data_IF_634200959968
#
_entry.id   IF_634200959968
#
_cell.length_a   1.000
_cell.length_b   1.000
_cell.length_c   1.000
_cell.angle_alpha   90.00
_cell.angle_beta   90.00
_cell.angle_gamma   90.00
#
_symmetry.space_group_name_H-M   'P 1'
#
loop_
_entity.id
_entity.type
_entity.pdbx_description
1 polymer ?
#
# COMPACT_ATOMS: atom_id res chain seq x y z
N UNK A 1 -27.38 7.11 2.61
CA UNK A 1 -25.65 6.13 1.34
C UNK A 1 -24.89 5.59 2.75
N UNK A 2 -25.04 4.54 2.64
CA UNK A 2 -23.96 3.57 4.00
C UNK A 2 -22.44 3.99 3.88
N UNK A 3 -22.10 4.48 4.83
CA UNK A 3 -20.70 4.91 5.08
C UNK A 3 -19.58 3.98 4.42
N UNK A 4 -19.93 2.41 4.95
CA UNK A 4 -18.90 1.41 5.13
C UNK A 4 -18.87 0.70 4.05
N UNK A 5 -19.93 0.75 2.76
CA UNK A 5 -19.44 0.54 1.09
C UNK A 5 -18.68 1.64 0.38
N UNK A 6 -19.04 2.91 0.82
CA UNK A 6 -17.92 3.82 0.30
C UNK A 6 -16.57 3.44 0.89
N UNK A 7 -16.21 3.51 1.96
CA UNK A 7 -14.75 3.04 2.46
C UNK A 7 -14.25 1.67 1.51
N UNK A 8 -15.21 0.70 1.47
CA UNK A 8 -14.64 -0.49 0.89
C UNK A 8 -14.72 -0.53 -0.65
N UNK A 9 -15.54 0.00 -1.35
CA UNK A 9 -14.87 0.88 -2.75
C UNK A 9 -13.86 1.70 -2.91
N UNK A 10 -13.83 2.74 -1.82
CA UNK A 10 -12.25 3.32 -2.20
C UNK A 10 -11.02 2.92 -1.65
N UNK A 11 -11.02 1.65 -0.70
CA UNK A 11 -9.85 0.43 -0.20
C UNK A 11 -9.19 0.02 -1.25
N UNK A 12 -10.74 -0.49 -2.52
CA UNK A 12 -10.47 -1.37 -3.44
C UNK A 12 -9.70 -0.51 -4.61
N UNK A 13 -10.23 0.69 -4.81
CA UNK A 13 -9.73 1.33 -5.95
C UNK A 13 -8.31 1.91 -5.42
N UNK A 14 -7.73 2.16 -4.62
CA UNK A 14 -6.47 2.34 -3.83
C UNK A 14 -5.39 1.01 -4.12
N UNK A 15 -6.02 -0.53 -3.90
CA UNK A 15 -5.12 -1.30 -3.92
C UNK A 15 -5.03 -1.45 -6.23
N UNK A 16 -5.79 -1.29 -6.63
CA UNK A 16 -5.98 -0.51 -8.06
C UNK A 16 -4.58 0.06 -8.58
N UNK A 17 -5.10 1.22 -7.99
CA UNK A 17 -3.73 2.12 -8.33
C UNK A 17 -2.48 1.89 -8.01
N UNK A 18 -2.45 1.06 -6.66
CA UNK A 18 -1.19 0.32 -6.05
C UNK A 18 -0.48 -0.14 -7.72
N UNK A 19 -1.95 -0.81 -8.05
CA UNK A 19 -0.98 -2.46 -8.83
C UNK A 19 -0.20 -1.22 -10.63
N UNK A 20 -1.40 -0.40 -10.84
CA UNK A 20 -0.16 0.51 -11.82
C UNK A 20 0.72 0.87 -10.92
N UNK A 21 0.86 1.66 -10.36
CA UNK A 21 2.12 2.51 -9.75
C UNK A 21 3.23 1.30 -9.12
N UNK A 22 3.24 0.39 -8.76
CA UNK A 22 4.21 -0.97 -8.77
C UNK A 22 4.65 -1.18 -10.00
N UNK A 23 3.51 -1.45 -11.41
CA UNK A 23 4.47 -1.65 -12.62
C UNK A 23 5.32 -0.38 -13.30
N UNK A 24 5.14 0.92 -12.66
CA UNK A 24 5.87 2.12 -13.25
C UNK A 24 6.69 2.47 -12.52
N UNK A 25 7.00 1.58 -10.84
CA UNK A 25 7.81 1.33 -10.19
C UNK A 25 8.97 0.84 -10.43
N UNK A 26 9.02 -0.66 -10.77
CA UNK A 26 9.06 -1.48 -11.43
C UNK A 26 9.93 -1.00 -12.31
N UNK A 27 9.46 -0.34 -13.94
CA UNK A 27 10.08 -0.05 -14.98
C UNK A 27 11.02 1.07 -14.74
N UNK A 28 10.66 2.36 -13.76
CA UNK A 28 11.73 3.46 -13.36
C UNK A 28 13.24 2.58 -12.63
N UNK A 29 12.90 1.48 -11.97
CA UNK A 29 14.47 0.92 -11.33
C UNK A 29 15.15 0.34 -12.86
N UNK A 30 14.22 -0.49 -13.41
CA UNK A 30 14.66 -1.07 -14.40
C UNK A 30 15.40 -0.12 -15.47
N UNK A 31 14.84 0.82 -15.79
CA UNK A 31 15.35 1.55 -16.60
C UNK A 31 16.36 2.62 -16.19
N UNK A 32 16.34 2.44 -14.60
CA UNK A 32 17.32 3.47 -14.13
C UNK A 32 17.26 4.83 -14.53
N UNK A 33 16.24 5.23 -14.71
CA UNK A 33 16.01 7.01 -15.20
C UNK A 33 15.47 7.70 -13.88
N UNK A 34 15.85 7.51 -13.24
CA UNK A 34 15.83 8.44 -11.46
C UNK A 34 14.24 8.56 -11.12
N UNK A 35 13.46 8.36 -11.98
CA UNK A 35 12.01 8.65 -11.68
C UNK A 35 11.32 7.52 -10.66
N UNK A 36 12.20 6.67 -10.60
CA UNK A 36 11.56 5.78 -9.34
C UNK A 36 11.53 6.71 -7.74
N UNK A 37 11.98 7.16 -7.19
CA UNK A 37 12.04 8.36 -6.03
C UNK A 37 10.63 8.82 -6.06
N UNK A 38 10.37 9.59 -7.12
CA UNK A 38 8.65 10.22 -7.41
C UNK A 38 7.64 9.00 -6.84
N UNK A 39 7.80 8.17 -7.88
CA UNK A 39 6.51 7.25 -8.12
C UNK A 39 6.47 6.51 -6.83
N UNK A 40 7.65 6.49 -6.01
CA UNK A 40 7.86 5.62 -4.49
C UNK A 40 6.99 6.99 -3.91
N UNK A 41 7.47 7.99 -3.73
CA UNK A 41 7.00 8.94 -2.71
C UNK A 41 5.27 8.88 -2.81
N UNK A 42 4.92 8.88 -4.23
CA UNK A 42 3.42 8.86 -4.40
C UNK A 42 2.97 7.35 -3.98
N UNK A 43 3.41 6.40 -4.21
CA UNK A 43 2.87 4.69 -4.09
C UNK A 43 2.76 4.74 -1.82
N UNK A 44 4.13 5.54 -1.34
CA UNK A 44 4.28 6.28 0.09
C UNK A 44 2.51 6.21 0.61
N UNK A 45 2.62 7.97 0.02
CA UNK A 45 0.99 8.34 0.00
C UNK A 45 -0.43 8.05 0.14
N UNK A 46 -0.13 6.63 -1.01
CA UNK A 46 -1.35 5.83 -1.39
C UNK A 46 -1.47 4.82 0.19
N UNK A 47 -0.06 4.28 0.08
CA UNK A 47 -0.49 3.38 1.02
C UNK A 47 -0.72 3.73 2.87
N UNK A 48 -0.59 4.55 3.04
CA UNK A 48 -0.98 5.93 4.30
C UNK A 48 -2.22 6.10 4.30
N UNK A 49 -2.72 6.30 3.25
CA UNK A 49 -3.90 6.75 3.03
C UNK A 49 -5.29 5.52 3.11
N UNK A 50 -4.72 4.42 2.48
CA UNK A 50 -5.21 2.87 2.76
C UNK A 50 -4.99 2.08 4.41
N UNK A 51 -4.47 2.72 4.91
CA UNK A 51 -3.94 2.79 6.43
C UNK A 51 -4.90 2.98 7.05
N UNK A 52 -5.22 4.52 7.02
CA UNK A 52 -5.34 5.34 7.09
C UNK A 52 -7.73 5.34 7.40
N UNK A 53 -7.86 4.86 6.11
CA UNK A 53 -9.42 4.62 5.96
C UNK A 53 -9.80 3.14 6.46
N UNK A 54 -9.06 2.36 6.47
CA UNK A 54 -8.82 0.54 7.03
C UNK A 54 -8.83 0.60 8.32
N UNK A 55 -8.33 1.42 8.91
CA UNK A 55 -7.66 1.22 10.51
C UNK A 55 -5.98 0.22 10.53
N UNK A 56 -5.92 0.93 11.34
CA UNK A 56 -4.62 0.15 12.08
C UNK A 56 -4.12 -1.48 12.01
N UNK A 57 -5.64 -1.89 12.12
CA UNK A 57 -5.19 -3.91 12.42
C UNK A 57 -5.08 -4.27 11.25
N UNK A 58 -5.09 -3.43 9.84
CA UNK A 58 -4.82 -3.95 8.35
C UNK A 58 -3.19 -4.00 7.95
N UNK A 59 -2.36 -3.15 9.31
CA UNK A 59 -0.75 -3.49 8.89
C UNK A 59 -0.44 -4.91 10.09
N UNK A 60 0.87 -5.28 8.97
CA UNK A 60 1.62 -6.52 9.63
C UNK A 60 2.45 -5.48 10.63
N UNK A 61 2.59 -6.75 11.79
CA UNK A 61 3.22 -6.81 13.07
C UNK A 61 4.32 -5.68 12.94
N UNK A 62 4.91 -5.71 11.92
CA UNK A 62 6.37 -4.95 11.57
C UNK A 62 5.85 -3.84 10.77
N UNK A 63 4.62 -3.40 10.44
CA UNK A 63 4.70 -2.70 9.38
C UNK A 63 4.53 -0.99 9.47
N UNK A 64 4.78 -0.17 10.82
CA UNK A 64 5.51 0.55 11.13
C UNK A 64 6.83 0.78 10.97
N UNK A 65 7.47 0.34 11.79
CA UNK A 65 8.77 -0.01 11.07
C UNK A 65 9.25 -0.03 9.86
N UNK A 66 8.78 -0.85 9.08
CA UNK A 66 9.25 -1.54 7.38
C UNK A 66 8.31 -0.28 6.91
N UNK A 67 7.64 0.91 7.26
CA UNK A 67 7.17 1.81 6.37
C UNK A 67 8.02 2.89 6.48
N UNK A 68 8.41 3.46 7.87
CA UNK A 68 9.21 4.15 7.99
C UNK A 68 10.68 3.99 7.51
N UNK A 69 11.16 2.50 7.63
CA UNK A 69 12.18 2.60 6.51
C UNK A 69 12.34 2.95 4.94
N UNK A 70 11.15 2.64 4.55
CA UNK A 70 11.08 2.94 3.28
C UNK A 70 11.07 4.58 2.61
N UNK A 71 10.29 5.47 3.57
CA UNK A 71 10.27 6.83 4.37
C UNK A 71 11.66 7.31 4.16
N UNK A 72 12.72 6.71 4.51
CA UNK A 72 14.05 7.17 4.78
C UNK A 72 14.62 6.69 3.48
N UNK A 73 14.11 6.24 2.59
CA UNK A 73 14.90 5.66 1.52
C UNK A 73 14.42 5.68 0.23
N UNK A 74 12.82 5.84 0.01
CA UNK A 74 12.22 5.88 -1.04
C UNK A 74 12.82 5.50 -2.54
N UNK A 75 14.24 5.60 -3.46
CA UNK A 75 14.38 5.70 -4.25
C UNK A 75 14.93 4.16 -4.67
N UNK A 76 15.39 3.29 -3.13
CA UNK A 76 15.97 2.42 -3.53
C UNK A 76 15.17 0.60 -3.72
N UNK A 77 15.46 0.12 -4.71
CA UNK A 77 14.84 -1.01 -4.85
C UNK A 77 14.41 -1.75 -3.72
N UNK A 78 15.25 -1.98 -2.88
CA UNK A 78 14.85 -2.59 -1.28
C UNK A 78 13.71 -1.85 -1.07
N UNK A 79 13.37 -0.68 -1.12
CA UNK A 79 12.47 -0.08 -0.17
C UNK A 79 11.01 -0.26 -1.10
N UNK A 80 11.23 -0.31 -2.70
CA UNK A 80 10.23 -0.68 -3.61
C UNK A 80 9.84 -2.13 -3.30
N UNK A 81 10.75 -3.07 -3.04
CA UNK A 81 10.33 -4.75 -2.80
C UNK A 81 9.49 -4.75 -1.72
N UNK A 82 9.52 -3.58 -0.39
CA UNK A 82 8.94 -3.91 1.08
C UNK A 82 8.18 -3.36 1.06
N UNK A 83 7.74 -1.98 -0.18
CA UNK A 83 6.47 -1.43 0.03
C UNK A 83 5.43 -2.35 -0.99
N UNK A 84 5.95 -3.22 -1.69
CA UNK A 84 5.33 -4.27 -2.15
C UNK A 84 4.43 -5.26 -1.07
N UNK A 85 5.40 -5.66 -0.33
CA UNK A 85 5.09 -6.63 0.13
C UNK A 85 4.38 -6.28 1.43
N UNK A 86 4.40 -5.07 1.70
CA UNK A 86 3.47 -4.26 2.31
C UNK A 86 2.08 -4.48 1.95
N UNK A 87 1.74 -3.80 0.92
CA UNK A 87 0.71 -3.92 0.00
C UNK A 87 0.29 -5.15 -0.08
N UNK A 88 0.54 -6.42 -0.62
CA UNK A 88 0.18 -7.86 -0.30
C UNK A 88 -0.09 -8.17 0.93
N UNK A 89 0.09 -8.06 2.47
CA UNK A 89 0.11 -8.56 3.57
C UNK A 89 -1.03 -7.74 3.91
N UNK A 90 -0.97 -6.38 3.89
CA UNK A 90 -2.28 -5.52 4.20
C UNK A 90 -4.06 -5.74 3.52
N UNK A 91 -3.59 -6.05 2.10
CA UNK A 91 -4.36 -6.68 1.23
C UNK A 91 -5.04 -8.19 1.76
N UNK A 92 -4.66 -9.14 2.09
CA UNK A 92 -4.76 -10.32 2.96
C UNK A 92 -5.38 -9.89 4.70
N UNK A 93 -4.92 -9.28 5.00
CA UNK A 93 -5.12 -8.40 6.45
C UNK A 93 -6.75 -8.17 6.23
N UNK A 94 -7.15 -7.19 5.30
CA UNK A 94 -8.35 -6.32 4.80
C UNK A 94 -9.05 -7.05 4.47
N UNK A 95 -8.85 -8.23 3.32
CA UNK A 95 -9.97 -8.93 3.29
C UNK A 95 -10.43 -10.02 4.57
N UNK A 96 -9.60 -10.49 5.33
CA UNK A 96 -9.53 -11.27 6.76
C UNK A 96 -10.55 -10.18 7.15
N UNK A 97 -10.36 -8.93 7.81
CA UNK A 97 -11.06 -8.43 8.49
C UNK A 97 -12.57 -8.32 8.32
N UNK A 98 -12.24 -8.14 6.69
CA UNK A 98 -13.78 -8.01 5.99
C UNK A 98 -14.69 -9.60 6.56
N UNK A 99 -14.41 -10.26 6.26
CA UNK A 99 -14.71 -12.05 6.42
C UNK A 99 -15.40 -11.94 8.02
N UNK A 100 -14.64 -11.58 8.93
CA UNK A 100 -14.96 -11.65 9.83
C UNK A 100 -16.28 -10.44 10.49
N UNK A 101 -16.26 -9.24 9.82
CA UNK A 101 -17.30 -8.69 10.41
C UNK A 101 -18.48 -8.94 9.51
N UNK A 102 -18.48 -9.97 8.45
CA UNK A 102 -19.37 -10.53 8.02
C UNK A 102 -20.30 -11.25 8.49
N UNK A 103 -19.33 -11.81 9.10
CA UNK A 103 -20.09 -13.32 10.38
C UNK A 103 -20.42 -13.07 11.59
N UNK A 104 -20.08 -11.39 11.77
CA UNK A 104 -20.88 -10.85 13.24
C UNK A 104 -22.14 -10.20 12.76
#
# INVERSE_FOLDING_TARGET
MNSEAIAKDQVDAWFAQWTTLQANIHEAHDARNGTAKGLMEEAIKLFEQLVQAAGDEVLPINGVERLAFIKAKPGQYACYRQLDELFKETKKRTARLRIQASKK
#
